data_IF_501630953286
#
_entry.id   IF_501630953286
#
_cell.length_a   1.000
_cell.length_b   1.000
_cell.length_c   1.000
_cell.angle_alpha   90.00
_cell.angle_beta   90.00
_cell.angle_gamma   90.00
#
_symmetry.space_group_name_H-M   'P 1'
#
loop_
_entity.id
_entity.type
_entity.pdbx_description
1 polymer ?
#
# COMPACT_ATOMS: atom_id res chain seq x y z
N UNK A 1 -8.81 -30.70 9.96
CA UNK A 1 -7.27 -30.46 9.26
C UNK A 1 -7.48 -29.05 8.78
N UNK A 2 -6.87 -28.11 10.10
CA UNK A 2 -6.64 -26.84 9.74
C UNK A 2 -6.59 -26.59 8.40
N UNK A 3 -7.49 -25.88 7.58
CA UNK A 3 -6.71 -25.39 6.42
C UNK A 3 -6.08 -24.34 6.82
N UNK A 4 -5.08 -23.94 6.76
CA UNK A 4 -4.45 -22.82 6.67
C UNK A 4 -4.56 -21.88 5.66
N UNK A 5 -5.47 -21.39 5.92
CA UNK A 5 -6.06 -20.07 4.21
C UNK A 5 -4.85 -18.93 4.51
N UNK A 6 -4.11 -19.17 3.41
CA UNK A 6 -2.68 -18.64 2.91
C UNK A 6 -3.51 -17.65 1.86
N UNK A 7 -4.14 -16.71 2.00
CA UNK A 7 -4.97 -15.44 1.50
C UNK A 7 -3.75 -14.40 1.49
N UNK A 8 -3.44 -14.21 0.58
CA UNK A 8 -2.70 -12.87 0.46
C UNK A 8 -3.21 -12.24 0.91
N UNK A 9 -2.18 -11.31 1.69
CA UNK A 9 -2.38 -9.73 2.58
C UNK A 9 -2.81 -8.96 1.62
N UNK A 10 -4.07 -8.54 2.07
CA UNK A 10 -4.13 -7.46 0.88
C UNK A 10 -3.14 -5.84 1.10
N UNK A 11 -2.67 -5.42 -0.13
CA UNK A 11 -1.74 -4.78 0.21
C UNK A 11 -2.54 -2.87 -0.67
N UNK A 12 -2.11 -2.29 -0.02
CA UNK A 12 -2.90 -0.75 -0.89
C UNK A 12 -2.32 -0.08 -1.37
N UNK A 13 -2.35 0.35 -2.77
CA UNK A 13 -1.35 1.09 -2.92
C UNK A 13 -1.75 2.95 -2.92
N UNK A 14 -0.59 3.70 -2.96
CA UNK A 14 -0.95 4.81 -2.89
C UNK A 14 -0.77 5.45 -4.07
N UNK A 15 -1.59 6.71 -4.72
CA UNK A 15 -0.83 7.08 -5.79
C UNK A 15 -1.11 9.14 -5.25
N UNK A 16 -0.25 9.54 -5.30
CA UNK A 16 -0.49 10.96 -4.70
C UNK A 16 1.14 11.51 -5.44
N UNK A 17 1.08 12.38 -6.13
CA UNK A 17 1.99 13.62 -5.85
C UNK A 17 2.75 14.66 -5.14
N UNK A 18 1.90 14.52 -3.59
CA UNK A 18 1.98 15.13 -2.78
C UNK A 18 2.84 14.14 -1.89
N UNK A 19 4.32 14.81 -1.22
CA UNK A 19 4.89 13.97 0.08
C UNK A 19 4.01 13.77 1.34
N UNK A 20 3.65 14.98 1.57
CA UNK A 20 2.86 14.90 3.17
C UNK A 20 1.55 14.53 2.50
N UNK A 21 0.92 14.42 2.16
CA UNK A 21 -0.34 13.67 1.63
C UNK A 21 0.23 11.74 1.72
N UNK A 22 1.20 11.60 0.95
CA UNK A 22 1.83 9.63 0.87
C UNK A 22 2.05 9.38 2.43
N UNK A 23 2.62 10.28 2.96
CA UNK A 23 3.51 10.35 4.45
C UNK A 23 2.21 10.38 5.25
N UNK A 24 1.00 10.75 5.31
CA UNK A 24 0.08 10.98 6.79
C UNK A 24 -0.65 9.55 5.29
N UNK A 25 -1.11 9.07 4.54
CA UNK A 25 -1.73 8.09 4.59
C UNK A 25 -0.76 6.56 4.97
N UNK A 26 -0.09 6.84 4.41
CA UNK A 26 1.09 5.65 4.50
C UNK A 26 1.35 4.71 6.58
N UNK A 27 1.23 6.23 7.29
CA UNK A 27 0.94 6.14 8.91
C UNK A 27 -0.15 5.51 9.29
N UNK A 28 -1.35 6.14 8.34
CA UNK A 28 -2.69 5.46 8.99
C UNK A 28 -2.88 4.03 8.52
N UNK A 29 -2.54 3.58 7.52
CA UNK A 29 -3.11 2.40 6.65
C UNK A 29 -1.95 1.68 7.46
N UNK A 30 -0.81 1.68 7.71
CA UNK A 30 -0.09 0.99 8.87
C UNK A 30 -0.46 0.64 9.79
N UNK A 31 -1.33 1.81 10.59
CA UNK A 31 -1.66 2.03 11.81
C UNK A 31 -3.00 0.82 12.15
N UNK A 32 -3.52 0.51 10.82
CA UNK A 32 -4.95 -0.47 10.79
C UNK A 32 -3.96 -2.24 10.68
N UNK A 33 -2.77 -1.69 10.94
CA UNK A 33 -2.23 -3.46 10.55
C UNK A 33 -2.20 -3.61 8.92
N UNK A 34 -2.75 -2.60 7.61
CA UNK A 34 -2.06 -3.22 6.24
C UNK A 34 -1.11 -2.71 5.83
N UNK A 35 -0.38 -3.53 4.71
CA UNK A 35 0.43 -3.06 4.30
C UNK A 35 0.30 -2.10 3.13
N UNK A 36 1.63 -1.18 3.04
CA UNK A 36 1.19 0.05 1.93
C UNK A 36 1.78 0.26 1.20
N UNK A 37 1.80 0.56 0.17
CA UNK A 37 2.81 1.22 -1.40
C UNK A 37 2.96 2.09 -1.87
N UNK A 38 3.78 3.14 -1.74
CA UNK A 38 3.28 4.95 -1.97
C UNK A 38 4.14 5.05 -3.01
N UNK A 39 3.78 5.91 -4.09
CA UNK A 39 4.17 6.01 -5.31
C UNK A 39 3.53 7.19 -5.88
N UNK A 40 4.51 8.43 -6.34
CA UNK A 40 4.82 9.94 -6.39
C UNK A 40 3.89 9.74 -7.99
N UNK A 41 3.76 8.72 -8.66
CA UNK A 41 3.55 9.42 -10.31
C UNK A 41 2.65 7.62 -10.22
N UNK A 42 1.53 7.96 -11.74
CA UNK A 42 0.96 6.26 -12.19
C UNK A 42 2.37 5.59 -12.88
N UNK A 43 2.98 6.65 -13.47
CA UNK A 43 4.21 6.14 -13.98
C UNK A 43 4.96 5.29 -13.42
N UNK A 44 5.52 5.93 -12.41
CA UNK A 44 6.47 4.91 -11.08
C UNK A 44 5.66 3.86 -10.43
N UNK A 45 4.18 3.74 -10.23
CA UNK A 45 3.21 2.92 -10.14
C UNK A 45 3.59 1.43 -11.23
N UNK A 46 3.26 2.08 -12.61
CA UNK A 46 3.26 1.08 -13.45
C UNK A 46 4.16 0.57 -13.80
N UNK A 47 5.56 1.37 -13.79
CA UNK A 47 7.28 0.56 -13.61
C UNK A 47 7.33 -0.60 -12.50
N UNK A 48 6.37 -0.24 -11.83
CA UNK A 48 6.72 -1.37 -10.71
C UNK A 48 6.37 -2.62 -10.49
N UNK A 49 5.37 -2.73 -11.76
CA UNK A 49 4.21 -4.03 -11.81
C UNK A 49 4.83 -4.64 -13.38
#
# INVERSE_FOLDING_TARGET
>A
MNESQNQPQPTVFVVDDDEAMRSSLQWLIESVGLSVECYDSAEAFLDAY
#
